data_IF_895917110106
#
_entry.id   IF_895917110106
#
_cell.length_a   1.000
_cell.length_b   1.000
_cell.length_c   1.000
_cell.angle_alpha   90.00
_cell.angle_beta   90.00
_cell.angle_gamma   90.00
#
_symmetry.space_group_name_H-M   'P 1'
#
loop_
_entity.id
_entity.type
_entity.pdbx_description
1 polymer ?
#
# COMPACT_ATOMS: atom_id res chain seq x y z
N UNK A 1 17.52 -13.90 -8.85
CA UNK A 1 16.97 -13.63 -7.89
C UNK A 1 15.48 -14.12 -7.30
N UNK A 2 15.61 -14.13 -5.95
CA UNK A 2 15.24 -14.50 -5.05
C UNK A 2 13.47 -14.42 -5.53
N UNK A 3 12.49 -15.58 -5.26
CA UNK A 3 11.67 -14.84 -5.93
C UNK A 3 10.30 -14.21 -5.11
N UNK A 4 10.79 -14.12 -4.00
CA UNK A 4 10.11 -13.48 -2.32
C UNK A 4 10.78 -11.70 -2.99
N UNK A 5 11.72 -11.79 -2.94
CA UNK A 5 12.55 -10.18 -3.41
C UNK A 5 11.92 -9.72 -4.64
N UNK A 6 11.65 -10.35 -5.70
CA UNK A 6 10.94 -9.83 -6.88
C UNK A 6 9.15 -9.63 -6.18
N UNK A 7 8.39 -10.67 -5.48
CA UNK A 7 7.48 -10.43 -5.28
C UNK A 7 7.12 -8.91 -4.47
N UNK A 8 7.94 -8.69 -3.50
CA UNK A 8 8.18 -7.49 -2.62
C UNK A 8 8.07 -6.50 -3.10
N UNK A 9 9.44 -6.21 -4.41
CA UNK A 9 9.72 -5.54 -5.03
C UNK A 9 8.32 -5.10 -5.84
N UNK A 10 7.81 -5.87 -6.43
CA UNK A 10 6.47 -5.46 -7.46
C UNK A 10 5.31 -4.64 -6.57
N UNK A 11 5.00 -5.70 -5.39
CA UNK A 11 4.41 -5.21 -3.95
C UNK A 11 4.64 -3.39 -3.95
N UNK A 12 6.03 -3.15 -3.67
CA UNK A 12 6.30 -2.22 -3.27
C UNK A 12 6.52 -0.87 -4.74
N UNK A 13 6.30 -1.52 -5.92
CA UNK A 13 6.33 -0.82 -6.99
C UNK A 13 5.28 -0.02 -7.24
N UNK A 14 4.33 -1.02 -6.89
CA UNK A 14 2.55 -0.61 -6.98
C UNK A 14 2.00 0.25 -6.19
N UNK A 15 2.82 -0.25 -4.28
CA UNK A 15 2.72 0.74 -3.88
C UNK A 15 2.73 2.12 -3.83
N UNK A 16 4.46 2.45 -4.51
CA UNK A 16 4.64 4.07 -4.89
C UNK A 16 3.65 4.29 -5.78
N UNK A 17 3.45 4.16 -6.94
CA UNK A 17 2.57 4.70 -8.14
C UNK A 17 1.28 4.56 -7.83
N UNK A 18 0.46 4.16 -6.61
CA UNK A 18 -0.80 4.28 -6.36
C UNK A 18 -0.49 5.53 -5.29
N UNK A 19 0.05 5.68 -4.32
CA UNK A 19 0.63 7.12 -3.34
C UNK A 19 0.95 8.09 -4.56
N UNK A 20 1.46 7.79 -5.46
CA UNK A 20 2.06 8.92 -6.37
C UNK A 20 0.82 9.54 -6.93
N UNK A 21 0.03 8.90 -7.31
CA UNK A 21 -1.20 9.50 -7.97
C UNK A 21 -2.07 10.62 -7.00
N UNK A 22 -1.78 10.64 -5.57
CA UNK A 22 -2.71 12.04 -5.03
C UNK A 22 -2.38 13.31 -5.65
N UNK A 23 -1.52 14.11 -6.26
CA UNK A 23 -2.02 15.49 -7.02
C UNK A 23 -3.51 14.87 -7.80
N UNK A 24 -3.64 14.46 -8.11
CA UNK A 24 -4.94 14.30 -9.46
C UNK A 24 -5.93 14.18 -8.23
N UNK A 25 -6.30 14.02 -6.89
CA UNK A 25 -7.34 14.14 -6.13
C UNK A 25 -6.63 14.98 -4.97
N UNK A 26 -5.68 15.79 -4.67
CA UNK A 26 -5.74 16.66 -3.67
C UNK A 26 -6.33 17.78 -3.33
N UNK A 27 -7.32 17.91 -3.39
CA UNK A 27 -8.41 19.26 -3.04
C UNK A 27 -8.97 19.10 -1.83
N UNK A 28 -9.41 20.51 -1.20
CA UNK A 28 -9.62 20.60 -0.03
C UNK A 28 -11.46 20.01 0.35
N UNK A 29 -12.25 19.65 -0.76
CA UNK A 29 -13.30 19.44 -0.32
C UNK A 29 -13.15 17.69 -1.75
N UNK A 30 -14.20 17.47 -1.54
CA UNK A 30 -14.93 16.89 -0.14
C UNK A 30 -14.40 16.60 0.51
N UNK A 31 -14.64 16.95 2.20
CA UNK A 31 -14.18 16.58 3.86
C UNK A 31 -14.85 15.45 4.57
N UNK A 32 -14.45 14.73 4.93
CA UNK A 32 -14.98 13.76 5.95
C UNK A 32 -14.48 13.93 7.08
N UNK A 33 -15.48 14.07 8.53
CA UNK A 33 -14.94 14.23 9.32
C UNK A 33 -14.65 15.68 9.72
N UNK A 34 -14.69 16.73 8.95
CA UNK A 34 -13.54 17.96 8.36
C UNK A 34 -11.72 17.62 8.16
N UNK A 35 -11.65 16.39 7.65
CA UNK A 35 -10.43 16.22 7.01
C UNK A 35 -10.77 15.96 5.90
N UNK A 36 -9.79 16.32 4.58
CA UNK A 36 -9.97 15.92 3.08
C UNK A 36 -9.87 15.19 2.62
N UNK A 37 -10.71 14.31 1.91
CA UNK A 37 -10.62 12.88 1.47
C UNK A 37 -9.18 12.44 0.82
N UNK A 38 -8.65 13.56 0.80
CA UNK A 38 -6.80 12.65 0.06
C UNK A 38 -6.15 12.07 1.44
N UNK A 39 -6.71 12.64 3.14
CA UNK A 39 -6.11 12.03 3.92
C UNK A 39 -6.14 10.77 4.22
N UNK A 40 -7.98 10.19 3.95
CA UNK A 40 -8.49 9.26 4.75
C UNK A 40 -8.08 8.06 3.50
N UNK A 41 -7.57 8.39 1.85
CA UNK A 41 -7.06 7.64 0.69
C UNK A 41 -5.73 7.29 1.03
N UNK A 42 -4.63 8.61 1.90
CA UNK A 42 -3.78 7.59 2.34
C UNK A 42 -3.63 6.74 3.60
N UNK A 43 -4.52 6.92 4.47
CA UNK A 43 -4.63 6.19 5.26
C UNK A 43 -5.18 4.87 5.27
N UNK A 44 -5.88 4.76 4.61
CA UNK A 44 -6.82 3.46 3.77
C UNK A 44 -5.83 2.72 3.54
N UNK A 45 -5.10 3.77 2.50
CA UNK A 45 -3.53 3.02 1.64
C UNK A 45 -2.85 2.45 2.63
N UNK A 46 -2.24 3.13 3.34
CA UNK A 46 -1.37 2.59 4.67
C UNK A 46 -1.54 0.85 5.46
N UNK A 47 -3.28 0.92 5.30
CA UNK A 47 -3.71 -0.18 6.32
C UNK A 47 -3.72 -1.53 4.82
N UNK A 48 -3.90 -1.01 3.88
CA UNK A 48 -4.07 -1.88 2.87
C UNK A 48 -2.14 -2.48 2.50
N UNK A 49 -1.33 -1.53 2.21
CA UNK A 49 -0.28 -1.82 2.31
C UNK A 49 0.71 -2.43 2.89
N UNK A 50 -0.10 -2.37 4.68
CA UNK A 50 0.86 -3.23 5.48
C UNK A 50 -0.04 -4.50 5.34
N UNK A 51 -1.03 -4.48 5.41
CA UNK A 51 -1.62 -6.21 4.85
C UNK A 51 -1.04 -6.61 3.68
N UNK A 52 -0.97 -6.07 2.68
CA UNK A 52 -0.27 -7.00 1.45
C UNK A 52 1.23 -7.40 1.54
N UNK A 53 2.40 -6.41 2.56
CA UNK A 53 3.39 -6.74 3.15
C UNK A 53 2.92 -8.22 3.85
N UNK A 54 2.34 -7.83 5.29
CA UNK A 54 2.00 -8.89 6.10
C UNK A 54 1.63 -10.63 5.29
N UNK A 55 0.43 -10.61 3.87
CA UNK A 55 0.36 -11.25 3.06
C UNK A 55 1.63 -12.09 2.58
N UNK A 56 2.36 -11.29 1.72
CA UNK A 56 3.60 -11.98 1.36
C UNK A 56 4.70 -12.05 2.19
N UNK A 57 4.92 -12.50 3.75
CA UNK A 57 5.32 -12.46 4.76
C UNK A 57 4.66 -13.59 5.04
N UNK A 58 3.46 -13.47 5.20
CA UNK A 58 2.56 -15.42 5.87
C UNK A 58 2.97 -15.96 4.57
N UNK A 59 3.24 -15.84 3.38
CA UNK A 59 2.69 -16.82 2.25
C UNK A 59 4.73 -17.05 2.29
N UNK A 60 5.68 -16.31 2.27
CA UNK A 60 6.69 -17.29 2.68
C UNK A 60 6.85 -18.35 3.66
N UNK A 61 6.55 -18.06 5.04
CA UNK A 61 6.55 -18.47 6.85
C UNK A 61 6.02 -19.66 5.99
N UNK A 62 4.59 -19.68 5.56
CA UNK A 62 3.77 -20.87 5.21
C UNK A 62 4.57 -21.95 4.38
N UNK A 63 5.32 -21.95 3.38
CA UNK A 63 5.96 -22.45 2.54
C UNK A 63 7.05 -23.14 3.20
N UNK A 64 7.90 -22.89 4.60
CA UNK A 64 8.77 -23.06 5.02
C UNK A 64 10.15 -22.70 4.41
N UNK A 65 10.30 -21.34 3.76
CA UNK A 65 11.60 -20.97 3.30
C UNK A 65 11.39 -20.26 4.14
N UNK A 66 12.43 -20.75 5.35
CA UNK A 66 12.98 -19.82 6.08
C UNK A 66 14.06 -18.66 5.42
#
# INVERSE_FOLDING_TARGET
MNKFYLTLGIVLLIDIIIYSLYPLFNKITPELFGIPFFYWYQTILLVITSLAFLGVSFIKESKGEK
#
